data_IF_267169658485
#
_entry.id   IF_267169658485
#
_cell.length_a   1.000
_cell.length_b   1.000
_cell.length_c   1.000
_cell.angle_alpha   90.00
_cell.angle_beta   90.00
_cell.angle_gamma   90.00
#
_symmetry.space_group_name_H-M   'P 1'
#
loop_
_entity.id
_entity.type
_entity.pdbx_description
1 polymer ?
#
# COMPACT_ATOMS: atom_id res chain seq x y z
N UNK A 1 17.23 -18.42 1.97
CA UNK A 1 16.32 -17.61 2.35
C UNK A 1 16.11 -16.81 3.95
N UNK A 2 15.86 -15.90 4.44
CA UNK A 2 15.53 -15.04 5.48
C UNK A 2 15.36 -16.27 6.60
N UNK A 3 15.76 -16.39 7.83
CA UNK A 3 15.53 -16.84 9.03
C UNK A 3 14.10 -16.68 9.60
N UNK A 4 13.13 -16.00 9.13
CA UNK A 4 12.19 -15.14 9.58
C UNK A 4 11.27 -15.71 8.67
N UNK A 5 11.19 -16.12 7.05
CA UNK A 5 10.85 -16.43 6.29
C UNK A 5 10.69 -18.14 6.05
N UNK A 6 11.48 -18.52 7.12
CA UNK A 6 11.94 -19.91 6.81
C UNK A 6 11.15 -20.27 8.40
N UNK A 7 11.33 -19.74 8.89
CA UNK A 7 10.29 -19.98 10.15
C UNK A 7 8.38 -19.99 9.85
N UNK A 8 8.16 -19.02 9.12
CA UNK A 8 6.83 -18.74 9.03
C UNK A 8 6.67 -19.95 7.97
N UNK A 9 7.41 -20.61 6.93
CA UNK A 9 6.96 -21.39 6.31
C UNK A 9 6.71 -23.17 7.11
N UNK A 10 7.45 -22.49 8.32
CA UNK A 10 7.47 -24.44 9.03
C UNK A 10 6.65 -24.15 9.57
N UNK A 11 6.03 -23.15 10.29
CA UNK A 11 4.69 -23.00 11.00
C UNK A 11 3.61 -23.13 10.05
N UNK A 12 3.44 -22.57 8.78
CA UNK A 12 2.66 -22.63 8.04
C UNK A 12 2.19 -24.11 7.65
N UNK A 13 3.49 -24.95 7.47
CA UNK A 13 3.46 -26.57 7.12
C UNK A 13 2.70 -27.46 7.82
N UNK A 14 2.49 -26.91 9.39
CA UNK A 14 2.15 -27.88 10.13
C UNK A 14 0.25 -27.41 9.96
N UNK A 15 0.00 -26.91 9.33
CA UNK A 15 -1.72 -26.12 9.49
C UNK A 15 -1.85 -27.67 8.47
N UNK A 16 -3.41 -27.89 8.14
CA UNK A 16 -4.38 -28.53 7.48
C UNK A 16 -3.91 -27.69 6.00
N UNK A 17 -4.12 -29.21 4.96
CA UNK A 17 -3.70 -28.43 3.88
C UNK A 17 -4.79 -27.03 3.37
N UNK A 18 -5.83 -27.47 3.36
CA UNK A 18 -6.63 -26.26 3.30
C UNK A 18 -6.14 -24.49 3.63
N UNK A 19 -5.81 -24.60 5.15
CA UNK A 19 -5.32 -23.67 5.55
C UNK A 19 -3.81 -22.89 4.91
N UNK A 20 -3.09 -24.12 4.72
CA UNK A 20 -1.49 -23.74 4.28
C UNK A 20 -1.87 -22.99 2.57
N UNK A 21 -3.40 -23.66 1.80
CA UNK A 21 -3.46 -22.83 0.10
C UNK A 21 -4.34 -21.49 0.65
N UNK A 22 -4.78 -21.35 1.92
CA UNK A 22 -5.66 -19.69 2.18
C UNK A 22 -4.33 -18.88 2.29
N UNK A 23 -2.95 -19.49 2.99
CA UNK A 23 -2.28 -18.55 3.76
C UNK A 23 -1.65 -18.38 2.31
N UNK A 24 -0.98 -19.60 1.40
CA UNK A 24 -0.19 -19.17 0.11
C UNK A 24 -0.88 -18.21 -0.88
N UNK A 25 -1.91 -18.40 -1.01
CA UNK A 25 -2.68 -17.63 -2.11
C UNK A 25 -2.87 -16.24 -1.40
N UNK A 26 -3.26 -15.92 -0.17
CA UNK A 26 -3.47 -14.88 0.56
C UNK A 26 -1.50 -14.09 0.17
N UNK A 27 -0.31 -14.43 0.61
CA UNK A 27 0.76 -14.07 -0.05
C UNK A 27 1.22 -13.44 -1.26
N UNK A 28 0.62 -14.13 -2.22
CA UNK A 28 0.53 -14.27 -3.49
C UNK A 28 -0.01 -13.02 -4.25
N UNK A 29 -1.15 -13.13 -3.65
CA UNK A 29 -2.33 -11.76 -4.14
C UNK A 29 -1.32 -10.49 -3.34
N UNK A 30 -0.55 -10.44 -2.02
CA UNK A 30 -0.49 -9.52 -1.44
C UNK A 30 0.90 -9.35 -2.46
N UNK A 31 1.53 -10.16 -3.19
CA UNK A 31 3.15 -9.94 -3.29
C UNK A 31 2.34 -9.28 -4.99
N UNK A 32 1.47 -9.49 -5.55
CA UNK A 32 0.60 -9.26 -6.99
C UNK A 32 0.54 -7.53 -6.53
N UNK A 33 -0.53 -6.87 -5.40
CA UNK A 33 -0.59 -6.19 -5.24
C UNK A 33 0.62 -4.55 -4.98
N UNK A 34 1.82 -5.48 -4.03
CA UNK A 34 2.82 -4.37 -3.65
C UNK A 34 3.11 -4.57 -4.95
N UNK A 35 3.76 -5.13 -6.33
CA UNK A 35 4.30 -4.95 -7.53
C UNK A 35 3.43 -3.48 -8.41
N UNK A 36 1.67 -3.79 -8.35
CA UNK A 36 1.14 -3.19 -8.90
C UNK A 36 1.29 -1.47 -8.26
N UNK A 37 1.46 -1.38 -7.42
CA UNK A 37 0.87 -0.28 -6.02
C UNK A 37 2.48 0.28 -6.50
N UNK A 38 3.64 -0.27 -6.57
CA UNK A 38 4.94 0.26 -6.70
C UNK A 38 5.21 0.98 -8.21
N UNK A 39 4.40 0.20 -9.25
CA UNK A 39 4.48 0.63 -10.55
C UNK A 39 3.23 1.67 -10.80
N UNK A 40 2.33 1.78 -10.20
CA UNK A 40 1.58 2.76 -10.19
C UNK A 40 2.18 4.25 -9.46
N UNK A 41 2.80 3.78 -8.72
CA UNK A 41 3.28 4.94 -7.88
C UNK A 41 4.34 5.71 -8.55
N UNK A 42 5.35 4.68 -9.15
CA UNK A 42 6.34 5.63 -9.85
C UNK A 42 5.94 6.16 -11.34
N UNK A 43 4.95 5.83 -12.05
CA UNK A 43 4.28 6.17 -12.99
C UNK A 43 3.17 7.51 -12.64
N UNK A 44 3.52 8.00 -11.04
CA UNK A 44 2.29 9.18 -10.92
C UNK A 44 3.18 9.98 -10.64
N UNK A 45 4.48 10.56 -10.74
CA UNK A 45 5.02 11.58 -10.26
C UNK A 45 4.70 12.97 -10.89
N UNK A 46 4.34 12.80 -11.95
CA UNK A 46 3.88 14.09 -12.99
C UNK A 46 2.41 14.15 -12.72
N UNK A 47 1.80 13.57 -12.36
CA UNK A 47 0.24 13.66 -12.15
C UNK A 47 0.03 14.70 -10.06
N UNK A 48 0.44 13.73 -9.59
CA UNK A 48 1.18 14.12 -8.22
C UNK A 48 1.99 15.35 -8.01
N UNK A 49 2.77 16.13 -8.77
CA UNK A 49 3.30 16.94 -9.19
C UNK A 49 2.01 18.57 -9.25
N UNK A 50 1.41 17.78 -10.59
CA UNK A 50 0.14 18.80 -10.90
C UNK A 50 -1.02 19.07 -9.91
N UNK A 51 -1.06 18.04 -8.94
CA UNK A 51 -1.99 18.45 -7.75
C UNK A 51 -1.82 19.04 -6.84
N UNK A 52 -0.39 18.95 -6.21
CA UNK A 52 0.39 19.63 -5.25
C UNK A 52 0.52 21.16 -6.32
N UNK A 53 0.82 21.37 -7.21
CA UNK A 53 0.78 22.84 -7.97
C UNK A 53 -0.23 23.15 -7.45
N UNK A 54 -1.37 22.65 -7.90
CA UNK A 54 -2.88 22.69 -7.78
C UNK A 54 -3.48 23.24 -6.07
N UNK A 55 -3.11 22.10 -5.36
CA UNK A 55 -3.18 22.52 -4.02
C UNK A 55 -2.54 23.93 -3.51
N UNK A 56 -1.42 24.17 -3.90
CA UNK A 56 -0.83 25.58 -3.45
C UNK A 56 -1.12 26.80 -3.57
N UNK A 57 -1.62 26.71 -5.19
CA UNK A 57 -2.04 27.89 -6.01
C UNK A 57 -3.66 28.17 -5.14
N UNK A 58 -4.44 27.19 -4.73
CA UNK A 58 -5.74 27.22 -4.14
C UNK A 58 -5.80 27.54 -2.83
N UNK A 59 -4.43 27.23 -1.98
CA UNK A 59 -4.29 27.75 -1.20
C UNK A 59 -3.83 29.08 -0.74
N UNK A 60 -2.63 29.81 -1.96
CA UNK A 60 -2.81 31.01 -2.75
C UNK A 60 -3.92 32.20 -2.96
N UNK A 61 -4.62 31.84 -3.33
CA UNK A 61 -5.99 31.89 -3.67
C UNK A 61 -7.11 32.31 -2.74
N UNK A 62 -6.34 31.48 -0.96
CA UNK A 62 -7.31 31.86 -0.66
C UNK A 62 -8.79 30.51 -0.21
N UNK A 63 -8.81 29.61 -1.01
CA UNK A 63 -10.22 28.55 -1.17
C UNK A 63 -9.44 27.12 -0.36
N UNK A 64 -8.75 27.50 0.24
CA UNK A 64 -8.32 26.30 1.18
C UNK A 64 -9.10 26.68 2.43
N UNK A 65 -9.34 25.41 3.60
CA UNK A 65 -9.82 25.76 4.85
C UNK A 65 -8.52 24.77 6.05
N UNK A 66 -8.43 25.55 6.99
CA UNK A 66 -7.20 24.92 7.97
C UNK A 66 -8.35 23.34 8.30
N UNK A 67 -7.58 22.59 8.67
CA UNK A 67 -8.16 21.36 9.25
C UNK A 67 -7.96 20.73 10.62
N UNK A 68 -9.07 20.71 11.09
CA UNK A 68 -9.55 20.65 12.57
C UNK A 68 -10.24 19.51 12.51
N UNK A 69 -9.24 18.94 13.38
CA UNK A 69 -9.46 17.37 13.18
C UNK A 69 -10.24 16.96 14.31
N UNK A 70 -11.02 18.03 15.10
CA UNK A 70 -12.31 17.46 15.98
C UNK A 70 -13.64 17.38 15.47
N UNK A 71 -13.26 17.39 13.71
CA UNK A 71 -14.69 17.83 13.42
C UNK A 71 -14.64 16.99 11.91
N UNK A 72 -13.76 15.94 11.91
CA UNK A 72 -13.75 14.82 10.97
C UNK A 72 -14.86 13.66 11.32
#
# INVERSE_FOLDING_TARGET
>A
MTKLLEKAFVEVSKLPEIEQNKVAKWLLDELTSEKRWEKAFAESEDVLGQLADEALEEHRQGKTKPLVLDRL
#
